data_IF_236660042738
#
_entry.id   IF_236660042738
#
_cell.length_a   1.000
_cell.length_b   1.000
_cell.length_c   1.000
_cell.angle_alpha   90.00
_cell.angle_beta   90.00
_cell.angle_gamma   90.00
#
_symmetry.space_group_name_H-M   'P 1'
#
loop_
_entity.id
_entity.type
_entity.pdbx_description
1 polymer ?
#
# COMPACT_ATOMS: atom_id res chain seq x y z
N UNK A 1 19.96 2.48 11.98
CA UNK A 1 18.76 1.44 12.96
C UNK A 1 17.06 1.45 12.04
N UNK A 2 16.94 0.79 11.36
CA UNK A 2 15.58 1.53 11.00
C UNK A 2 14.22 1.31 12.31
N UNK A 3 13.55 2.07 12.28
CA UNK A 3 12.23 2.47 13.00
C UNK A 3 11.41 1.48 12.69
N UNK A 4 11.00 0.43 14.15
CA UNK A 4 9.94 -0.09 14.06
C UNK A 4 8.37 0.30 13.24
N UNK A 5 7.97 -0.40 12.28
CA UNK A 5 6.86 0.04 11.80
C UNK A 5 5.90 -0.91 11.93
N UNK A 6 4.71 -0.68 12.62
CA UNK A 6 3.40 -1.21 12.64
C UNK A 6 2.50 -0.97 11.88
N UNK A 7 1.84 -2.22 11.37
CA UNK A 7 0.68 -1.70 10.15
C UNK A 7 -0.50 -2.51 10.93
N UNK A 8 -1.46 -1.80 11.00
CA UNK A 8 -2.99 -2.23 11.60
C UNK A 8 -3.26 -2.04 10.02
N UNK A 9 -4.78 -3.11 9.61
CA UNK A 9 -4.86 -3.61 8.80
C UNK A 9 -6.81 -4.22 8.78
N UNK A 10 -6.57 -4.01 9.95
CA UNK A 10 -8.51 -4.87 10.71
C UNK A 10 -8.94 -3.20 11.07
N UNK A 11 -10.03 -2.89 10.17
CA UNK A 11 -10.23 -1.39 10.10
C UNK A 11 -9.66 -0.68 8.94
N UNK A 12 -9.65 0.53 9.72
CA UNK A 12 -9.07 1.71 8.79
C UNK A 12 -7.59 1.44 9.03
N UNK A 13 -6.68 1.40 7.89
CA UNK A 13 -5.53 1.56 7.51
C UNK A 13 -4.67 2.72 8.04
N UNK A 14 -3.75 1.78 9.28
CA UNK A 14 -3.02 2.92 10.38
C UNK A 14 -1.79 2.51 10.11
N UNK A 15 -0.14 3.58 9.73
CA UNK A 15 1.00 2.83 9.94
C UNK A 15 1.48 3.60 11.30
N UNK A 16 1.90 3.05 11.92
CA UNK A 16 3.00 3.81 13.19
C UNK A 16 4.22 3.25 13.13
N UNK A 17 5.46 4.42 12.99
CA UNK A 17 6.84 5.11 12.67
C UNK A 17 6.96 5.54 14.13
N UNK A 18 7.43 5.11 15.26
CA UNK A 18 8.14 5.45 15.80
C UNK A 18 7.10 5.99 16.93
N UNK A 19 6.91 7.37 16.90
CA UNK A 19 6.30 8.19 17.53
C UNK A 19 4.57 8.91 17.08
N UNK A 20 5.43 8.34 15.42
CA UNK A 20 4.38 9.27 14.63
C UNK A 20 3.59 8.25 13.83
N UNK A 21 2.25 8.42 13.63
CA UNK A 21 0.52 7.99 13.63
C UNK A 21 0.49 8.56 11.86
N UNK A 22 0.17 7.74 10.50
CA UNK A 22 0.13 7.82 9.52
C UNK A 22 -1.78 7.28 9.67
N UNK A 23 -2.50 8.05 9.64
CA UNK A 23 -4.16 7.76 9.83
C UNK A 23 -4.32 7.58 7.95
N UNK A 24 -5.21 6.90 7.51
CA UNK A 24 -6.29 6.97 6.65
C UNK A 24 -6.36 7.94 5.93
N UNK A 25 -6.40 8.91 6.20
CA UNK A 25 -6.99 10.31 5.50
C UNK A 25 -5.36 11.03 5.54
N UNK A 26 -4.41 10.60 5.77
CA UNK A 26 -3.11 11.48 5.65
C UNK A 26 -2.24 10.91 4.71
N UNK A 27 -2.83 10.17 3.66
CA UNK A 27 -2.34 9.50 2.50
C UNK A 27 -2.69 10.42 1.25
N UNK A 28 -2.11 10.62 0.26
CA UNK A 28 -2.62 11.82 -0.81
C UNK A 28 -3.85 11.07 -1.72
N UNK A 29 -3.98 10.11 -1.77
CA UNK A 29 -5.20 9.34 -2.14
C UNK A 29 -5.24 8.25 -1.30
N UNK A 30 -6.33 6.90 -2.32
CA UNK A 30 -6.76 6.01 -2.02
C UNK A 30 -5.84 4.87 -2.10
N UNK A 31 -4.98 5.00 -3.74
CA UNK A 31 -4.39 3.90 -4.18
C UNK A 31 -2.87 3.75 -3.45
N UNK A 32 -2.30 4.74 -3.11
CA UNK A 32 -1.31 4.38 -1.84
C UNK A 32 -1.29 3.80 -0.51
N UNK A 33 -2.59 3.81 0.01
CA UNK A 33 -2.76 3.62 1.10
C UNK A 33 -3.19 1.70 0.86
N UNK A 34 -3.84 1.43 -0.08
CA UNK A 34 -4.17 0.31 -0.55
C UNK A 34 -2.91 -0.43 -1.31
N UNK A 35 -2.28 0.36 -1.94
CA UNK A 35 -0.55 -0.62 -1.73
C UNK A 35 0.28 -0.77 -0.72
N UNK A 36 -0.03 -0.08 0.01
CA UNK A 36 0.85 -0.28 1.07
C UNK A 36 0.21 -1.55 2.13
N UNK A 37 -1.24 -1.69 2.25
CA UNK A 37 -1.85 -2.93 2.62
C UNK A 37 -1.53 -3.72 1.97
N UNK A 38 -1.63 -4.01 0.73
CA UNK A 38 -1.39 -5.10 0.04
C UNK A 38 0.30 -5.59 0.05
N UNK A 39 1.07 -4.65 -0.33
CA UNK A 39 2.16 -5.40 0.00
C UNK A 39 2.96 -5.69 1.72
N UNK A 40 1.47 -5.23 2.60
CA UNK A 40 1.52 -5.56 4.45
C UNK A 40 1.29 -7.22 4.19
N UNK A 41 0.36 -7.44 3.25
CA UNK A 41 -0.52 -8.72 3.32
C UNK A 41 0.43 -10.15 2.67
N UNK A 42 1.74 -9.67 1.48
CA UNK A 42 1.93 -9.97 1.05
C UNK A 42 3.40 -10.92 1.64
N UNK A 43 3.59 -12.14 2.06
CA UNK A 43 4.25 -13.36 2.12
C UNK A 43 6.06 -12.84 2.55
N UNK A 44 6.28 -12.07 1.54
CA UNK A 44 7.77 -11.27 1.39
C UNK A 44 7.69 -9.43 1.71
N UNK A 45 6.26 -9.18 2.07
CA UNK A 45 5.84 -7.63 1.66
C UNK A 45 6.49 -7.30 0.49
N UNK A 46 6.38 -7.77 -0.34
CA UNK A 46 6.93 -7.62 -1.88
C UNK A 46 6.09 -8.23 -2.66
N UNK A 47 5.82 -7.53 -4.09
CA UNK A 47 4.95 -8.58 -5.04
C UNK A 47 5.82 -7.63 -6.33
N UNK A 48 4.88 -8.69 -7.86
CA UNK A 48 5.72 -8.38 -9.06
C UNK A 48 5.01 -6.99 -9.36
N UNK A 49 5.62 -6.10 -10.50
CA UNK A 49 4.79 -4.70 -10.72
C UNK A 49 3.45 -5.46 -11.20
N UNK A 50 3.56 -6.18 -12.00
CA UNK A 50 2.26 -6.69 -12.47
C UNK A 50 0.49 -7.42 -11.96
N UNK A 51 1.31 -7.97 -10.61
CA UNK A 51 0.50 -8.31 -9.82
C UNK A 51 0.17 -7.05 -8.99
N UNK A 52 0.45 -6.02 -8.67
CA UNK A 52 0.34 -4.99 -8.02
C UNK A 52 -0.56 -4.03 -9.18
N UNK A 53 -0.34 -4.07 -10.55
CA UNK A 53 -1.22 -3.78 -11.06
C UNK A 53 -2.87 -4.20 -11.38
N UNK A 54 -2.75 -5.96 -11.54
CA UNK A 54 -3.81 -6.48 -11.43
C UNK A 54 -4.47 -6.17 -10.46
N UNK A 55 -4.26 -6.04 -9.49
CA UNK A 55 -4.56 -5.86 -7.81
C UNK A 55 -5.29 -4.44 -7.99
N UNK A 56 -4.76 -3.28 -8.02
CA UNK A 56 -5.13 -1.89 -7.93
C UNK A 56 -5.97 -1.63 -8.71
N UNK A 57 -5.65 -1.85 -10.21
CA UNK A 57 -6.21 -1.22 -11.20
C UNK A 57 -6.38 -2.80 -12.45
N UNK A 58 -7.65 -3.69 -12.09
CA UNK A 58 -7.50 -4.73 -13.05
C UNK A 58 -8.61 -4.20 -14.44
N UNK A 59 -9.30 -3.17 -14.44
CA UNK A 59 -9.45 -2.57 -15.67
C UNK A 59 -8.88 -1.70 -16.82
N UNK A 60 -7.80 -1.19 -15.97
CA UNK A 60 -6.45 0.11 -17.14
C UNK A 60 -6.19 -1.30 -18.18
N UNK A 61 -5.48 -0.81 -19.43
CA UNK A 61 -4.56 -1.63 -19.91
C UNK A 61 -3.63 -1.30 -18.88
N UNK A 62 -2.26 -1.99 -19.61
CA UNK A 62 -1.13 -2.25 -18.10
C UNK A 62 0.04 -1.00 -18.62
N UNK A 63 -0.28 -0.67 -19.34
CA UNK A 63 0.76 0.66 -19.62
C UNK A 63 0.01 1.97 -18.70
N UNK A 64 -1.06 2.33 -18.79
CA UNK A 64 -2.04 2.99 -18.09
C UNK A 64 -2.04 3.17 -16.62
N UNK A 65 -2.27 1.50 -16.02
CA UNK A 65 -1.85 1.20 -14.47
C UNK A 65 -0.28 1.58 -14.55
N UNK A 66 0.08 1.54 -15.06
CA UNK A 66 1.88 1.62 -14.57
C UNK A 66 2.43 3.01 -14.51
N UNK A 67 1.16 3.61 -15.21
CA UNK A 67 1.44 5.43 -14.98
C UNK A 67 0.93 5.79 -13.54
N UNK A 68 -0.05 4.93 -13.04
CA UNK A 68 -0.95 5.76 -12.07
C UNK A 68 0.10 4.95 -10.91
N UNK A 69 0.87 4.05 -10.72
CA UNK A 69 1.42 3.55 -9.74
C UNK A 69 2.75 4.47 -9.24
#
# INVERSE_FOLDING_TARGET
MAAPVRICLLGSLRVHLDDRVVEEHAWPGRRPAELVALLALAERRALLRDQVLEALWPHLDPEAAAAQL
#
